data_IF_363797146868
#
_entry.id   IF_363797146868
#
_cell.length_a   1.000
_cell.length_b   1.000
_cell.length_c   1.000
_cell.angle_alpha   90.00
_cell.angle_beta   90.00
_cell.angle_gamma   90.00
#
_symmetry.space_group_name_H-M   'P 1'
#
loop_
_entity.id
_entity.type
_entity.pdbx_description
1 polymer ?
#
# COMPACT_ATOMS: atom_id res chain seq x y z
N UNK A 1 -9.52 -11.94 31.07
CA UNK A 1 -9.63 -12.42 29.32
C UNK A 1 -10.45 -11.35 28.87
N UNK A 2 -10.55 -10.00 28.36
CA UNK A 2 -11.53 -9.20 27.81
C UNK A 2 -11.23 -9.91 25.97
N UNK A 3 -11.87 -10.55 25.75
CA UNK A 3 -12.17 -10.94 24.27
C UNK A 3 -12.50 -9.98 24.02
N UNK A 4 -11.94 -9.40 22.35
CA UNK A 4 -12.66 -8.23 21.66
C UNK A 4 -14.33 -8.50 21.39
N UNK A 5 -15.45 -7.63 21.17
CA UNK A 5 -16.18 -8.14 21.08
C UNK A 5 -16.41 -8.51 19.20
N UNK A 6 -17.08 -9.50 18.94
CA UNK A 6 -17.37 -10.10 17.64
C UNK A 6 -17.71 -8.85 16.82
N UNK A 7 -18.46 -7.64 17.04
CA UNK A 7 -19.33 -6.61 16.42
C UNK A 7 -18.05 -5.91 15.62
N UNK A 8 -16.92 -5.65 16.52
CA UNK A 8 -15.46 -4.99 16.51
C UNK A 8 -14.73 -5.27 15.30
N UNK A 9 -14.72 -6.37 16.00
CA UNK A 9 -14.04 -7.56 15.14
C UNK A 9 -14.40 -7.73 13.29
N UNK A 10 -15.66 -7.79 13.19
CA UNK A 10 -16.15 -7.74 12.19
C UNK A 10 -16.53 -6.37 11.44
N UNK A 11 -16.31 -5.11 11.84
CA UNK A 11 -16.57 -3.97 11.41
C UNK A 11 -14.80 -3.70 11.20
N UNK A 12 -13.35 -3.72 12.10
CA UNK A 12 -12.70 -3.99 10.82
C UNK A 12 -11.80 -4.96 10.66
N UNK A 13 -12.42 -5.71 9.97
CA UNK A 13 -12.38 -6.65 8.99
C UNK A 13 -12.96 -6.19 7.15
N UNK A 14 -14.71 -5.25 7.82
CA UNK A 14 -14.94 -5.02 6.52
C UNK A 14 -14.43 -3.74 6.00
N UNK A 15 -14.21 -2.85 6.89
CA UNK A 15 -13.29 -1.91 6.88
C UNK A 15 -12.38 -2.01 5.42
N UNK A 16 -11.53 -2.96 5.27
CA UNK A 16 -10.70 -3.52 4.34
C UNK A 16 -11.38 -3.87 2.64
N UNK A 17 -12.77 -4.14 3.04
CA UNK A 17 -13.43 -4.31 1.71
C UNK A 17 -12.83 -3.34 0.46
N UNK A 18 -13.17 -3.49 -0.63
CA UNK A 18 -12.94 -2.67 -1.61
C UNK A 18 -11.55 -1.85 -1.72
N UNK A 19 -10.86 -2.31 -1.03
CA UNK A 19 -9.09 -1.84 -1.17
C UNK A 19 -8.66 -2.37 -2.36
N UNK A 20 -8.12 -1.30 -3.13
CA UNK A 20 -7.05 -2.43 -4.26
C UNK A 20 -5.72 -2.15 -4.03
N UNK A 21 -5.38 -3.38 -4.91
CA UNK A 21 -3.67 -3.51 -5.50
C UNK A 21 -3.53 -3.79 -6.80
N UNK A 22 -2.33 -3.50 -7.12
CA UNK A 22 -1.90 -3.82 -8.40
C UNK A 22 -0.32 -4.89 -8.49
N UNK A 23 -0.77 -5.75 -9.35
CA UNK A 23 0.23 -6.69 -9.22
C UNK A 23 0.80 -7.04 -10.86
N UNK A 24 2.22 -6.64 -10.78
CA UNK A 24 3.03 -7.02 -12.43
C UNK A 24 2.69 -8.53 -12.99
N UNK A 25 2.04 -8.44 -14.30
CA UNK A 25 1.81 -9.80 -15.02
C UNK A 25 3.68 -9.57 -15.59
N UNK A 26 4.13 -10.17 -15.26
CA UNK A 26 5.82 -10.77 -15.59
C UNK A 26 6.13 -12.24 -15.56
N UNK A 27 6.23 -12.76 -16.96
CA UNK A 27 7.02 -14.30 -16.94
C UNK A 27 7.61 -14.77 -16.03
N UNK A 28 7.22 -15.83 -15.86
CA UNK A 28 8.96 -16.57 -14.35
C UNK A 28 7.67 -16.74 -12.90
N UNK A 29 9.00 -16.72 -12.07
CA UNK A 29 8.56 -17.19 -10.63
C UNK A 29 7.30 -15.87 -10.03
N UNK A 30 6.61 -15.41 -10.54
CA UNK A 30 5.67 -14.84 -10.08
C UNK A 30 5.86 -13.28 -9.66
N UNK A 31 5.16 -12.62 -9.27
CA UNK A 31 5.16 -11.06 -9.08
C UNK A 31 5.93 -10.65 -7.78
N UNK A 32 7.34 -10.79 -7.70
CA UNK A 32 8.48 -10.61 -6.47
C UNK A 32 8.71 -8.97 -7.12
N UNK A 33 8.87 -7.87 -5.60
CA UNK A 33 8.92 -6.49 -6.21
C UNK A 33 8.72 -5.70 -7.44
N UNK A 34 7.32 -5.41 -7.32
CA UNK A 34 6.49 -4.25 -7.81
C UNK A 34 6.78 -3.69 -8.69
N UNK A 35 8.39 -2.73 -8.06
CA UNK A 35 8.96 -1.54 -8.43
C UNK A 35 10.02 -1.97 -9.64
N UNK A 36 10.30 -3.14 -9.46
CA UNK A 36 11.78 -3.72 -10.50
C UNK A 36 10.91 -3.62 -11.94
N UNK A 37 9.85 -3.56 -12.23
CA UNK A 37 9.00 -3.33 -13.67
C UNK A 37 8.25 -2.45 -13.90
N UNK A 38 8.42 -1.38 -13.89
CA UNK A 38 7.58 0.09 -13.82
C UNK A 38 6.75 -0.48 -15.24
N UNK A 39 7.34 -0.53 -16.20
CA UNK A 39 6.47 -0.77 -17.85
C UNK A 39 6.14 -1.37 -18.10
N UNK A 40 5.80 -3.02 -17.15
CA UNK A 40 5.15 -4.21 -17.63
C UNK A 40 3.55 -3.96 -16.90
N UNK A 41 2.76 -4.52 -17.42
CA UNK A 41 1.29 -4.44 -17.32
C UNK A 41 0.86 -5.17 -15.92
N UNK A 42 -0.09 -4.57 -15.64
CA UNK A 42 -0.28 -4.96 -13.91
C UNK A 42 -2.03 -5.55 -14.13
N UNK A 43 -2.47 -6.44 -13.50
CA UNK A 43 -3.49 -6.87 -13.18
C UNK A 43 -3.88 -5.56 -11.92
N UNK A 44 -5.26 -5.09 -11.88
CA UNK A 44 -5.54 -4.36 -10.29
C UNK A 44 -6.51 -5.36 -9.70
N UNK A 45 -6.04 -5.63 -8.30
CA UNK A 45 -7.14 -6.62 -7.57
C UNK A 45 -8.23 -5.67 -6.54
N UNK A 46 -9.48 -6.42 -6.48
CA UNK A 46 -9.73 -5.66 -5.42
C UNK A 46 -10.01 -6.91 -3.78
N UNK A 47 -9.79 -6.23 -2.42
CA UNK A 47 -10.01 -6.82 -1.78
C UNK A 47 -11.51 -7.67 -1.26
N UNK A 48 -12.77 -8.42 -1.95
CA UNK A 48 -14.10 -8.80 -1.24
C UNK A 48 -14.13 -8.94 0.31
N UNK A 49 -13.19 -9.24 1.20
CA UNK A 49 -13.22 -9.49 2.40
C UNK A 49 -12.77 -10.99 2.83
N UNK A 50 -11.81 -11.69 1.69
CA UNK A 50 -11.71 -13.04 1.58
C UNK A 50 -10.49 -13.37 0.72
N UNK A 51 -10.88 -12.44 -0.95
CA UNK A 51 -9.84 -13.03 -1.58
C UNK A 51 -9.55 -11.94 -2.66
N UNK A 52 -8.60 -12.20 -2.89
CA UNK A 52 -8.44 -10.57 -4.32
C UNK A 52 -8.73 -11.23 -5.20
N UNK A 53 -9.51 -10.15 -5.94
CA UNK A 53 -10.59 -10.53 -7.35
C UNK A 53 -10.30 -9.74 -8.15
N UNK A 54 -10.11 -10.03 -9.58
CA UNK A 54 -9.31 -9.41 -10.40
C UNK A 54 -11.01 -8.32 -10.79
N UNK A 55 -10.13 -7.17 -10.76
CA UNK A 55 -11.16 -5.63 -11.15
C UNK A 55 -10.46 -4.97 -12.70
N UNK A 56 -9.47 -4.86 -12.53
CA UNK A 56 -9.04 -4.21 -13.61
C UNK A 56 -8.01 -4.56 -14.12
N UNK A 57 -7.13 -3.63 -15.62
CA UNK A 57 -5.78 -3.55 -15.90
C UNK A 57 -5.45 -2.86 -16.14
N UNK A 58 -4.51 -2.42 -16.14
CA UNK A 58 -3.12 -0.93 -16.39
C UNK A 58 -1.84 -1.56 -17.06
N UNK A 59 -2.09 -0.73 -18.06
CA UNK A 59 -0.72 -0.90 -19.49
C UNK A 59 0.44 -0.86 -18.13
N UNK A 60 0.86 -0.04 -17.44
CA UNK A 60 2.25 0.06 -16.65
C UNK A 60 1.63 0.42 -15.12
N UNK A 61 3.17 0.65 -14.42
CA UNK A 61 2.98 1.21 -13.26
C UNK A 61 2.58 2.59 -12.56
N UNK A 62 2.32 3.66 -13.73
CA UNK A 62 2.10 5.23 -13.61
C UNK A 62 0.71 5.00 -13.86
N UNK A 63 0.11 4.32 -14.81
CA UNK A 63 -1.05 4.08 -14.59
C UNK A 63 -1.96 3.29 -13.60
N UNK A 64 -1.42 2.20 -13.17
CA UNK A 64 -1.55 1.44 -12.28
C UNK A 64 -2.09 2.73 -10.66
N UNK A 65 -0.80 3.55 -10.58
CA UNK A 65 -1.03 4.24 -9.30
C UNK A 65 -2.34 5.31 -9.45
N UNK A 66 -2.64 5.72 -11.30
CA UNK A 66 -4.09 6.90 -11.03
C UNK A 66 -4.84 5.88 -10.74
N UNK A 67 -4.79 4.70 -10.87
CA UNK A 67 -6.33 4.27 -9.98
C UNK A 67 -6.01 3.97 -9.04
N UNK A 68 -5.39 3.39 -8.25
CA UNK A 68 -4.87 3.13 -7.19
C UNK A 68 -5.45 4.17 -5.96
N UNK A 69 -4.47 5.57 -6.21
CA UNK A 69 -4.29 6.60 -5.49
C UNK A 69 -5.36 7.99 -6.44
N UNK A 70 -6.59 8.07 -6.76
CA UNK A 70 -6.78 9.32 -8.06
C UNK A 70 -6.84 10.61 -7.10
N UNK A 71 -6.88 10.19 -5.78
CA UNK A 71 -6.59 11.67 -5.07
C UNK A 71 -5.33 12.23 -5.22
N UNK A 72 -3.99 11.42 -5.42
CA UNK A 72 -2.54 12.02 -5.25
C UNK A 72 -2.40 12.49 -6.50
N UNK A 73 -3.33 12.38 -7.43
CA UNK A 73 -2.85 13.24 -8.93
C UNK A 73 -3.51 14.61 -8.99
N UNK A 74 -4.06 15.18 -7.21
CA UNK A 74 -3.94 16.41 -7.46
C UNK A 74 -2.69 17.45 -6.59
N UNK A 75 -2.09 17.82 -7.26
CA UNK A 75 -0.85 18.45 -6.57
C UNK A 75 -0.92 19.17 -5.22
N UNK A 76 -0.03 18.41 -4.35
CA UNK A 76 -0.35 18.58 -2.90
C UNK A 76 -0.42 20.13 -2.37
N UNK A 77 -1.66 20.78 -2.32
CA UNK A 77 -1.50 22.21 -1.10
C UNK A 77 -0.12 22.10 -0.60
N UNK A 78 0.52 23.28 -0.24
CA UNK A 78 1.75 22.97 0.29
C UNK A 78 1.17 22.94 1.92
N UNK A 79 1.35 21.82 2.45
CA UNK A 79 1.53 21.73 3.83
C UNK A 79 2.44 22.50 4.76
N UNK A 80 2.14 22.91 5.53
CA UNK A 80 2.93 24.10 6.15
C UNK A 80 3.91 22.53 6.99
N UNK A 81 5.13 22.16 6.24
CA UNK A 81 6.04 21.04 6.93
C UNK A 81 6.38 20.85 7.80
N UNK A 82 6.62 19.43 9.01
CA UNK A 82 6.42 19.35 9.90
C UNK A 82 7.71 19.85 10.39
N UNK A 83 7.69 20.89 11.44
CA UNK A 83 9.57 21.31 11.79
C UNK A 83 10.19 19.72 12.53
N UNK A 84 11.17 20.10 11.76
CA UNK A 84 12.08 18.65 11.73
C UNK A 84 12.54 19.02 13.64
N UNK A 85 11.77 17.93 14.41
CA UNK A 85 12.39 17.46 15.10
C UNK A 85 13.90 17.11 15.25
N UNK A 86 14.51 17.73 15.41
CA UNK A 86 15.99 17.25 15.93
C UNK A 86 16.28 16.09 16.82
N UNK A 87 16.65 15.23 15.62
CA UNK A 87 17.10 13.79 16.06
C UNK A 87 17.63 13.52 17.32
N UNK A 88 16.41 13.44 18.54
CA UNK A 88 17.03 12.90 19.94
C UNK A 88 18.55 12.11 20.07
N UNK A 89 19.66 12.76 20.86
CA UNK A 89 20.74 12.00 21.23
C UNK A 89 20.38 10.58 21.34
N UNK A 90 20.38 10.00 20.35
CA UNK A 90 20.64 8.23 20.85
C UNK A 90 21.38 8.07 21.88
N UNK A 91 21.26 7.12 22.78
CA UNK A 91 22.04 6.43 23.66
C UNK A 91 22.03 4.51 22.72
N UNK A 92 23.17 4.81 21.66
CA UNK A 92 23.32 3.97 21.35
C UNK A 92 24.83 3.18 21.72
N UNK A 93 23.71 2.24 22.84
CA UNK A 93 24.75 0.88 23.65
C UNK A 93 25.12 0.22 22.90
N UNK A 94 25.84 0.41 21.33
CA UNK A 94 26.50 -0.24 20.28
C UNK A 94 27.52 0.25 19.60
N UNK A 95 28.66 0.82 20.23
CA UNK A 95 30.41 1.14 19.86
C UNK A 95 30.88 0.90 20.85
N UNK A 96 31.21 -0.66 20.99
CA UNK A 96 32.54 -1.14 21.68
C UNK A 96 33.84 -0.36 20.69
N UNK A 97 34.80 -0.40 21.15
CA UNK A 97 36.14 0.28 20.29
C UNK A 97 36.95 -0.34 19.98
#
# INVERSE_FOLDING_TARGET
>A
MDDEPLSEWAERRDAKIGRLRAVPIVSGDGPRASHLHPDAPRAIERWNGHAWEPYAFAADLAEAKRILYPEASTPPTPAPGPARLPLAPGTGRHRKP
#
